data_IF_091969432945
#
_entry.id   IF_091969432945
#
_cell.length_a   1.000
_cell.length_b   1.000
_cell.length_c   1.000
_cell.angle_alpha   90.00
_cell.angle_beta   90.00
_cell.angle_gamma   90.00
#
_symmetry.space_group_name_H-M   'P 1'
#
loop_
_entity.id
_entity.type
_entity.pdbx_description
1 polymer ?
#
# COMPACT_ATOMS: atom_id res chain seq x y z
N UNK A 1 -37.83 53.38 24.12
CA UNK A 1 -36.92 53.78 23.92
C UNK A 1 -35.99 53.17 22.74
N UNK A 2 -36.16 53.31 21.61
CA UNK A 2 -35.84 52.83 20.07
C UNK A 2 -34.28 53.76 19.96
N UNK A 3 -33.56 53.42 20.26
CA UNK A 3 -31.98 53.56 19.61
C UNK A 3 -31.68 52.86 18.14
N UNK A 4 -31.77 53.78 17.28
CA UNK A 4 -31.45 53.79 16.06
C UNK A 4 -30.00 54.03 15.76
N UNK A 5 -29.21 53.03 15.29
CA UNK A 5 -28.01 53.00 14.82
C UNK A 5 -27.87 53.07 13.28
N UNK A 6 -26.91 53.94 13.03
CA UNK A 6 -27.55 55.00 11.89
C UNK A 6 -25.92 54.36 11.63
N UNK A 7 -25.28 53.93 10.19
CA UNK A 7 -23.98 53.39 9.31
C UNK A 7 -23.90 54.14 8.63
N UNK A 8 -22.84 55.33 8.46
CA UNK A 8 -22.60 56.46 7.89
C UNK A 8 -21.33 55.42 6.49
N UNK A 9 -21.81 55.15 5.82
CA UNK A 9 -20.69 54.68 4.83
C UNK A 9 -19.55 56.19 4.67
N UNK A 10 -18.24 55.71 4.61
CA UNK A 10 -17.18 56.61 4.30
C UNK A 10 -16.69 56.23 3.39
N UNK A 11 -16.01 56.72 1.58
CA UNK A 11 -15.25 55.90 0.94
C UNK A 11 -14.05 56.73 1.06
N UNK A 12 -12.85 55.94 0.29
CA UNK A 12 -11.52 56.48 -0.07
C UNK A 12 -10.83 56.14 0.88
N UNK A 13 -9.81 55.31 0.52
CA UNK A 13 -8.35 55.10 0.50
C UNK A 13 -7.55 54.27 -0.43
N UNK A 14 -7.42 54.39 -1.64
CA UNK A 14 -6.69 53.69 -2.71
C UNK A 14 -5.48 54.32 -2.49
N UNK A 15 -4.47 53.20 -1.46
CA UNK A 15 -3.46 53.36 -2.10
C UNK A 15 -2.63 52.27 -2.78
N UNK A 16 -1.96 53.36 -3.91
CA UNK A 16 -1.08 52.69 -4.78
C UNK A 16 0.44 52.42 -4.43
N UNK A 17 0.46 51.23 -4.22
CA UNK A 17 1.52 50.86 -3.69
C UNK A 17 1.90 50.08 -4.76
N UNK A 18 3.19 51.05 -5.22
CA UNK A 18 4.09 50.45 -6.41
C UNK A 18 5.23 49.60 -6.03
N UNK A 19 5.66 48.85 -7.04
CA UNK A 19 6.45 47.52 -6.78
C UNK A 19 7.76 47.66 -6.26
N UNK A 20 7.73 46.77 -5.43
CA UNK A 20 9.19 46.38 -5.51
C UNK A 20 9.34 45.00 -5.66
N UNK A 21 9.99 44.81 -6.50
CA UNK A 21 10.74 43.21 -6.71
C UNK A 21 11.06 42.26 -6.03
N UNK A 22 9.91 41.23 -5.06
CA UNK A 22 10.62 40.46 -4.68
C UNK A 22 11.38 39.47 -5.24
N UNK A 23 12.93 40.07 -5.97
CA UNK A 23 13.47 38.88 -6.16
C UNK A 23 14.14 37.90 -5.16
N UNK A 24 13.27 37.03 -4.90
CA UNK A 24 12.92 35.80 -3.93
C UNK A 24 14.42 35.18 -4.62
N UNK A 25 15.32 34.67 -3.64
CA UNK A 25 16.74 34.23 -3.82
C UNK A 25 16.01 32.66 -4.17
N UNK A 26 15.96 32.30 -5.36
CA UNK A 26 15.90 30.64 -5.72
C UNK A 26 17.20 29.91 -5.23
N UNK A 27 17.20 29.28 -3.71
CA UNK A 27 18.51 28.95 -3.46
C UNK A 27 18.40 27.78 -4.70
N UNK A 28 19.76 27.61 -5.30
CA UNK A 28 20.09 25.94 -6.15
C UNK A 28 19.51 25.15 -5.93
N UNK A 29 18.51 24.76 -6.28
CA UNK A 29 18.00 23.20 -6.38
C UNK A 29 19.04 22.21 -6.76
N UNK A 30 18.80 21.98 -4.91
CA UNK A 30 20.37 20.53 -5.13
C UNK A 30 20.30 19.19 -6.18
N UNK A 31 21.44 19.07 -7.35
CA UNK A 31 20.60 18.50 -8.27
C UNK A 31 20.83 17.43 -8.37
N UNK A 32 19.42 16.75 -8.67
CA UNK A 32 18.56 15.68 -8.08
C UNK A 32 19.62 14.61 -8.12
N UNK A 33 19.60 13.64 -6.61
CA UNK A 33 21.21 12.65 -6.65
C UNK A 33 20.74 11.55 -8.07
N UNK A 34 22.15 11.41 -8.39
CA UNK A 34 21.77 10.58 -9.91
C UNK A 34 21.11 9.33 -9.27
N UNK A 35 20.25 8.35 -10.40
CA UNK A 35 19.84 7.41 -9.55
C UNK A 35 20.72 6.28 -10.14
N UNK A 36 21.08 5.34 -8.71
CA UNK A 36 21.91 4.64 -8.64
C UNK A 36 21.48 3.55 -9.35
N UNK A 37 22.29 2.55 -10.87
CA UNK A 37 21.82 2.18 -11.51
C UNK A 37 21.80 0.71 -10.53
N UNK A 38 20.76 -0.03 -10.64
CA UNK A 38 20.11 -1.10 -9.84
C UNK A 38 21.07 -2.57 -11.04
N UNK A 39 22.05 -2.76 -9.89
CA UNK A 39 22.74 -4.24 -10.44
C UNK A 39 21.74 -5.52 -9.77
N UNK A 40 21.28 -6.22 -11.34
CA UNK A 40 21.06 -7.07 -10.62
C UNK A 40 22.16 -8.23 -10.36
N UNK A 41 21.61 -8.97 -9.23
CA UNK A 41 22.47 -10.02 -9.08
C UNK A 41 22.87 -11.56 -10.04
N UNK A 42 23.91 -11.43 -9.83
CA UNK A 42 24.17 -12.69 -11.76
C UNK A 42 25.07 -13.44 -11.48
N UNK A 43 24.62 -13.80 -9.55
CA UNK A 43 25.22 -15.54 -9.34
C UNK A 43 24.61 -15.16 -7.96
N UNK A 44 24.26 -16.46 -7.52
CA UNK A 44 23.70 -16.96 -5.97
C UNK A 44 22.85 -17.72 -6.36
N UNK A 45 22.16 -18.73 -5.22
CA UNK A 45 21.40 -19.96 -4.82
C UNK A 45 20.04 -18.80 -5.18
N UNK A 46 19.15 -19.68 -5.80
CA UNK A 46 17.68 -19.50 -5.59
C UNK A 46 16.99 -20.01 -5.09
N UNK A 47 15.76 -19.01 -4.45
CA UNK A 47 15.02 -19.86 -2.80
C UNK A 47 13.47 -19.45 -3.30
N UNK A 48 12.76 -20.29 -3.18
CA UNK A 48 11.44 -20.19 -3.56
C UNK A 48 10.29 -20.38 -2.37
N UNK A 49 9.59 -18.77 -2.57
CA UNK A 49 8.44 -19.56 -1.30
C UNK A 49 7.06 -19.04 -1.49
N UNK A 50 6.34 -19.59 -0.75
CA UNK A 50 4.97 -18.92 -0.86
C UNK A 50 4.51 -18.39 0.69
N UNK A 51 3.86 -17.02 0.02
CA UNK A 51 2.91 -16.61 1.51
C UNK A 51 2.03 -17.70 2.43
N UNK A 52 2.72 -17.36 3.37
CA UNK A 52 1.60 -18.82 4.34
C UNK A 52 1.04 -17.94 4.95
N UNK A 53 1.16 -16.56 5.73
CA UNK A 53 0.39 -16.01 6.04
C UNK A 53 0.50 -13.89 5.66
N UNK A 54 -0.37 -13.42 5.38
CA UNK A 54 -0.47 -12.21 5.25
C UNK A 54 -1.50 -11.32 5.73
N UNK A 55 -0.76 -9.86 6.99
CA UNK A 55 -1.02 -9.14 7.37
C UNK A 55 -1.69 -8.24 7.13
N UNK A 56 -2.95 -7.56 7.29
CA UNK A 56 -3.46 -6.54 6.92
C UNK A 56 -3.45 -5.63 8.42
N UNK A 57 -2.96 -4.52 8.32
CA UNK A 57 -3.03 -3.71 9.77
C UNK A 57 -4.57 -3.31 10.45
N UNK A 58 -5.18 -3.74 11.50
CA UNK A 58 -6.64 -3.40 11.89
C UNK A 58 -6.78 -2.98 13.20
N UNK A 59 -5.41 -2.48 13.97
CA UNK A 59 -4.75 -2.08 14.87
C UNK A 59 -3.65 -0.56 14.44
N UNK A 60 -3.41 0.02 15.66
CA UNK A 60 -2.69 1.19 15.67
C UNK A 60 -1.40 0.77 15.64
N UNK A 61 -0.76 -0.29 16.23
CA UNK A 61 0.08 -0.76 17.02
C UNK A 61 0.41 -1.94 15.07
N UNK A 62 -0.34 -2.47 14.67
CA UNK A 62 0.16 -2.88 13.62
C UNK A 62 0.51 -2.10 12.87
N UNK A 63 -0.09 -1.03 12.39
CA UNK A 63 -0.06 -0.08 11.04
C UNK A 63 1.45 0.39 11.13
N UNK A 64 2.05 0.44 12.86
CA UNK A 64 3.49 0.89 13.05
C UNK A 64 4.48 -0.07 12.73
N UNK A 65 4.06 -1.34 13.16
CA UNK A 65 4.83 -2.93 13.11
C UNK A 65 4.87 -2.94 11.32
N UNK A 66 3.88 -2.63 10.63
CA UNK A 66 4.06 -2.86 8.83
C UNK A 66 4.01 -1.84 8.25
N UNK A 67 4.55 -0.07 8.75
CA UNK A 67 4.55 0.45 7.81
C UNK A 67 6.51 0.47 7.66
N UNK A 68 7.00 0.95 6.49
CA UNK A 68 8.02 1.31 6.62
C UNK A 68 8.14 2.82 5.44
N UNK A 69 9.37 3.79 5.53
CA UNK A 69 9.50 4.69 5.07
C UNK A 69 9.57 4.77 3.97
N UNK A 70 8.70 5.08 3.07
CA UNK A 70 8.83 4.49 1.52
C UNK A 70 9.10 6.13 0.64
N UNK A 71 8.93 6.73 1.21
CA UNK A 71 9.38 8.00 -0.03
C UNK A 71 10.75 8.59 0.83
N UNK A 72 11.23 8.09 1.74
CA UNK A 72 12.50 8.99 1.93
C UNK A 72 12.90 9.79 2.76
N UNK A 73 11.48 10.35 2.86
CA UNK A 73 11.86 11.15 4.34
C UNK A 73 12.89 11.50 5.22
N UNK A 74 13.36 12.59 5.36
CA UNK A 74 14.47 13.14 6.35
C UNK A 74 13.99 12.66 7.79
N UNK A 75 12.54 12.32 8.10
CA UNK A 75 12.21 12.02 9.53
C UNK A 75 12.13 10.86 9.87
N UNK A 76 12.60 10.17 8.89
CA UNK A 76 12.09 8.29 8.95
C UNK A 76 10.78 8.48 9.44
N UNK A 77 9.82 9.20 8.98
CA UNK A 77 8.26 8.70 9.22
C UNK A 77 7.77 7.28 8.37
N UNK A 78 7.17 6.97 9.06
CA UNK A 78 7.11 5.36 8.91
C UNK A 78 5.85 5.49 8.52
N UNK A 79 5.35 4.88 6.83
CA UNK A 79 4.26 5.35 6.40
C UNK A 79 3.21 4.13 5.93
N UNK A 80 1.87 3.83 6.22
CA UNK A 80 1.35 3.01 6.43
C UNK A 80 -0.63 3.85 5.94
N UNK A 81 -1.07 4.42 5.26
CA UNK A 81 -2.27 5.33 5.45
C UNK A 81 -3.34 4.02 5.17
N UNK A 82 -3.15 3.25 4.03
CA UNK A 82 -4.23 1.84 4.00
C UNK A 82 -4.38 1.24 5.46
N UNK A 83 -3.41 1.26 6.14
CA UNK A 83 -3.59 0.29 7.52
C UNK A 83 -4.66 1.80 8.63
N UNK A 84 -4.46 3.09 8.44
CA UNK A 84 -5.14 4.02 9.04
C UNK A 84 -7.07 3.57 8.39
N UNK A 85 -6.85 3.54 7.11
CA UNK A 85 -7.96 3.48 6.73
C UNK A 85 -9.15 1.93 7.03
N UNK A 86 -7.96 1.05 6.80
CA UNK A 86 -8.38 -0.29 7.23
C UNK A 86 -9.34 0.09 8.63
N UNK A 87 -8.33 0.36 10.01
CA UNK A 87 -8.84 0.47 11.06
C UNK A 87 -9.76 1.34 11.24
N UNK A 88 -10.47 2.48 10.58
CA UNK A 88 -11.21 3.17 10.48
C UNK A 88 -12.99 2.51 9.83
N UNK A 89 -12.24 1.52 9.05
CA UNK A 89 -13.22 0.34 8.44
C UNK A 89 -14.01 -0.42 9.66
N UNK A 90 -12.88 -1.21 10.56
CA UNK A 90 -13.10 -2.03 11.18
C UNK A 90 -13.80 -1.05 12.42
N UNK A 91 -13.09 -0.35 12.75
CA UNK A 91 -14.30 0.85 14.03
C UNK A 91 -15.34 1.08 13.68
N UNK A 92 -15.83 1.84 12.64
CA UNK A 92 -17.14 1.58 12.07
C UNK A 92 -18.07 0.74 11.83
N UNK A 93 -17.65 -0.80 11.60
CA UNK A 93 -17.86 -1.83 11.85
C UNK A 93 -16.89 -2.76 12.60
N UNK A 94 -17.22 -2.91 13.47
CA UNK A 94 -16.68 -4.25 14.59
C UNK A 94 -17.13 -5.62 14.06
N UNK A 95 -18.28 -5.92 13.41
CA UNK A 95 -18.06 -7.36 13.11
C UNK A 95 -17.30 -7.31 11.78
N UNK A 96 -17.24 -6.67 11.21
CA UNK A 96 -16.28 -7.12 10.04
C UNK A 96 -14.91 -7.43 10.63
N UNK A 97 -14.42 -8.37 9.98
CA UNK A 97 -13.62 -9.49 10.12
C UNK A 97 -12.63 -9.76 9.04
N UNK A 98 -11.81 -8.89 8.81
CA UNK A 98 -10.64 -8.63 7.43
C UNK A 98 -9.89 -9.44 7.95
N UNK A 99 -8.99 -9.38 8.73
CA UNK A 99 -8.32 -10.47 8.97
C UNK A 99 -8.38 -11.98 8.63
N UNK A 100 -9.25 -12.59 9.33
CA UNK A 100 -9.81 -14.17 9.09
C UNK A 100 -10.45 -14.13 7.87
N UNK A 101 -10.97 -13.52 6.91
CA UNK A 101 -11.51 -13.13 5.72
C UNK A 101 -9.55 -13.42 4.57
N UNK A 102 -8.96 -12.72 4.77
CA UNK A 102 -7.88 -12.89 4.48
C UNK A 102 -7.00 -13.96 5.06
N UNK A 103 -6.90 -15.00 6.05
CA UNK A 103 -6.35 -15.62 6.61
C UNK A 103 -6.97 -16.95 5.49
N UNK A 104 -8.35 -16.99 5.66
CA UNK A 104 -9.60 -18.12 5.01
C UNK A 104 -8.75 -17.79 3.86
N UNK A 105 -8.54 -16.67 2.68
CA UNK A 105 -8.17 -16.64 1.33
C UNK A 105 -6.75 -17.28 0.93
N UNK A 106 -5.94 -17.12 1.90
CA UNK A 106 -4.65 -17.74 2.34
C UNK A 106 -4.38 -19.21 2.35
N UNK A 107 -5.30 -19.80 3.39
CA UNK A 107 -5.07 -20.96 3.64
C UNK A 107 -5.78 -21.78 2.65
N UNK A 108 -7.30 -21.41 2.07
CA UNK A 108 -7.73 -22.25 0.86
C UNK A 108 -7.20 -21.93 -0.56
N UNK A 109 -5.83 -21.42 -0.73
CA UNK A 109 -5.31 -21.28 -1.87
C UNK A 109 -6.07 -20.64 -2.92
N UNK A 110 -7.27 -19.61 -2.11
CA UNK A 110 -7.71 -18.34 -3.47
C UNK A 110 -6.94 -17.31 -3.71
N UNK A 111 -5.88 -16.46 -2.67
CA UNK A 111 -4.94 -16.11 -2.56
C UNK A 111 -3.28 -16.91 -2.53
N UNK A 112 -2.53 -16.42 -3.88
CA UNK A 112 -1.29 -17.10 -3.60
C UNK A 112 -0.41 -15.79 -4.34
N UNK A 113 0.62 -15.56 -3.07
CA UNK A 113 1.89 -14.78 -3.37
C UNK A 113 3.03 -15.64 -3.30
N UNK A 114 3.94 -15.68 -4.65
CA UNK A 114 4.81 -16.47 -4.52
C UNK A 114 6.22 -15.59 -4.48
N UNK A 115 7.15 -16.00 -3.71
CA UNK A 115 8.33 -15.23 -3.82
C UNK A 115 9.45 -15.86 -4.55
N UNK A 116 10.77 -15.20 -4.88
CA UNK A 116 12.04 -15.60 -5.79
C UNK A 116 12.60 -14.71 -4.79
N UNK A 117 13.75 -15.16 -3.95
CA UNK A 117 14.76 -14.40 -3.31
C UNK A 117 16.35 -15.46 -4.07
N UNK A 118 17.03 -14.79 -4.49
CA UNK A 118 18.35 -14.97 -4.88
C UNK A 118 19.20 -13.98 -4.46
N UNK A 119 20.33 -14.97 -3.82
CA UNK A 119 21.57 -14.32 -2.68
C UNK A 119 22.58 -15.56 -3.20
N UNK A 120 23.88 -14.87 -2.97
CA UNK A 120 24.83 -15.98 -2.26
C UNK A 120 25.56 -16.31 -1.31
N UNK A 121 24.75 -15.64 -0.26
CA UNK A 121 24.76 -16.14 1.09
C UNK A 121 23.31 -16.15 2.08
N UNK A 122 23.33 -16.44 2.57
CA UNK A 122 21.92 -16.86 3.69
C UNK A 122 21.81 -15.92 4.61
N UNK A 123 22.90 -15.48 5.16
CA UNK A 123 23.34 -14.37 6.40
C UNK A 123 23.78 -13.42 6.01
N UNK A 124 24.38 -13.04 5.43
CA UNK A 124 25.41 -11.89 4.59
C UNK A 124 25.79 -11.69 3.50
N UNK A 125 25.06 -10.81 2.71
CA UNK A 125 24.64 -10.43 1.24
C UNK A 125 24.51 -9.37 0.90
N UNK A 126 25.63 -8.08 -0.03
CA UNK A 126 24.85 -7.16 -0.54
C UNK A 126 24.39 -6.46 -1.78
N UNK A 127 23.66 -7.98 -2.16
CA UNK A 127 23.30 -7.67 -3.87
C UNK A 127 22.45 -8.96 -3.62
N UNK A 128 21.30 -8.87 -3.24
CA UNK A 128 20.03 -9.74 -3.02
C UNK A 128 19.04 -9.34 -4.03
N UNK A 129 18.11 -10.41 -4.46
CA UNK A 129 17.18 -9.79 -5.14
C UNK A 129 15.76 -10.93 -4.95
N UNK A 130 15.06 -9.85 -4.52
CA UNK A 130 13.57 -10.22 -4.06
C UNK A 130 12.37 -10.04 -4.66
N UNK A 131 12.16 -11.03 -5.83
CA UNK A 131 10.83 -11.14 -6.71
C UNK A 131 9.43 -11.82 -5.97
N UNK A 132 8.45 -11.12 -6.34
CA UNK A 132 7.16 -11.26 -5.93
C UNK A 132 6.20 -11.12 -7.41
N UNK A 133 5.62 -12.49 -7.56
CA UNK A 133 4.54 -12.80 -8.19
C UNK A 133 3.07 -13.15 -7.84
N UNK A 134 2.41 -13.36 -8.41
CA UNK A 134 0.88 -14.29 -8.56
C UNK A 134 0.69 -15.30 -8.74
N UNK A 135 0.18 -16.11 -7.90
CA UNK A 135 0.06 -17.43 -8.16
C UNK A 135 -1.19 -17.33 -8.75
N UNK A 136 -1.93 -19.07 -9.19
CA UNK A 136 -2.85 -18.92 -9.44
C UNK A 136 -3.63 -19.86 -8.00
N UNK A 137 -4.88 -19.61 -8.03
CA UNK A 137 -6.25 -20.45 -7.88
C UNK A 137 -5.60 -21.72 -6.88
N UNK A 138 -5.58 -22.39 -6.06
CA UNK A 138 -5.72 -23.61 -5.81
C UNK A 138 -6.66 -24.19 -6.20
N UNK A 139 -7.02 -25.67 -6.55
CA UNK A 139 -7.80 -26.42 -6.32
C UNK A 139 -7.88 -27.16 -4.77
N UNK A 140 -6.90 -27.29 -4.20
CA UNK A 140 -7.17 -28.23 -2.79
C UNK A 140 -6.01 -26.60 -2.07
N UNK A 141 -6.70 -26.58 -0.58
CA UNK A 141 -5.86 -26.23 0.46
C UNK A 141 -4.68 -26.41 0.67
N UNK A 142 -3.53 -25.45 0.14
CA UNK A 142 -1.75 -25.96 0.32
C UNK A 142 -1.94 -26.10 1.87
N UNK A 143 -0.71 -27.05 2.17
CA UNK A 143 -0.10 -27.79 3.21
C UNK A 143 0.80 -26.84 4.09
N UNK A 144 1.53 -25.52 3.20
CA UNK A 144 2.58 -24.78 3.68
C UNK A 144 3.87 -25.54 4.15
N UNK A 145 4.37 -26.71 4.09
CA UNK A 145 5.10 -27.43 4.77
C UNK A 145 6.49 -27.74 4.02
N UNK A 146 6.50 -27.08 3.09
CA UNK A 146 7.58 -26.80 1.75
C UNK A 146 7.34 -27.96 0.20
N UNK A 147 6.62 -28.85 0.54
CA UNK A 147 6.03 -29.56 -0.35
C UNK A 147 5.23 -29.30 -1.61
N UNK A 148 4.65 -28.08 -0.81
CA UNK A 148 3.46 -27.57 -2.11
C UNK A 148 4.20 -26.99 -3.36
N UNK A 149 3.63 -27.63 -4.50
CA UNK A 149 3.94 -26.86 -6.17
C UNK A 149 2.89 -26.08 -6.51
N UNK A 150 3.12 -24.66 -7.00
CA UNK A 150 2.50 -23.72 -7.54
C UNK A 150 2.79 -23.04 -8.75
N UNK A 151 1.76 -22.71 -9.62
CA UNK A 151 2.05 -22.08 -10.85
C UNK A 151 1.48 -20.86 -10.99
N UNK A 152 2.23 -19.98 -11.66
CA UNK A 152 2.25 -18.77 -11.60
C UNK A 152 0.61 -18.33 -12.53
N UNK A 153 0.34 -17.07 -12.33
CA UNK A 153 -0.85 -16.30 -12.53
C UNK A 153 -0.45 -15.79 -13.76
N UNK A 154 -0.86 -16.13 -14.96
CA UNK A 154 -1.03 -15.32 -17.02
C UNK A 154 -1.04 -13.89 -16.35
N UNK A 155 -1.44 -12.88 -15.30
CA UNK A 155 -1.53 -11.67 -15.07
C UNK A 155 -0.35 -11.15 -14.27
N UNK A 156 0.58 -12.04 -14.34
CA UNK A 156 1.76 -12.00 -13.38
C UNK A 156 2.72 -11.18 -14.41
N UNK A 157 3.23 -9.45 -13.74
CA UNK A 157 4.01 -9.24 -15.02
C UNK A 157 5.33 -9.74 -14.57
N UNK A 158 6.13 -8.89 -15.77
CA UNK A 158 7.01 -9.33 -15.66
C UNK A 158 8.22 -9.09 -14.34
N UNK A 159 9.43 -9.77 -14.62
CA UNK A 159 10.26 -9.95 -12.99
C UNK A 159 10.38 -8.73 -12.56
N UNK A 160 10.30 -7.85 -11.78
CA UNK A 160 10.31 -6.45 -11.10
C UNK A 160 11.25 -6.73 -10.15
N UNK A 161 12.45 -6.96 -9.94
CA UNK A 161 13.20 -7.17 -8.56
C UNK A 161 13.46 -6.39 -7.52
N UNK A 162 13.10 -6.38 -6.52
CA UNK A 162 13.42 -5.29 -5.01
C UNK A 162 14.65 -5.90 -5.20
N UNK A 163 15.89 -4.69 -5.08
CA UNK A 163 17.03 -4.98 -4.71
C UNK A 163 17.80 -4.71 -3.20
N UNK A 164 17.93 -4.98 -2.72
CA UNK A 164 18.66 -5.11 -1.26
C UNK A 164 19.90 -5.66 -0.78
N UNK A 165 19.70 -6.08 0.72
CA UNK A 165 21.04 -6.96 0.74
C UNK A 165 20.40 -7.47 2.52
N UNK A 166 21.53 -8.66 2.79
CA UNK A 166 21.19 -9.59 3.50
C UNK A 166 22.52 -8.85 4.71
N UNK A 167 21.86 -8.88 6.37
CA UNK A 167 22.56 -8.66 7.27
C UNK A 167 22.04 -9.49 8.67
N UNK A 168 23.00 -10.64 8.64
CA UNK A 168 22.71 -11.27 9.44
C UNK A 168 21.45 -12.17 9.52
N UNK A 169 20.98 -12.27 8.17
CA UNK A 169 19.61 -13.31 7.59
C UNK A 169 18.68 -11.93 7.45
N UNK A 170 18.55 -10.85 7.77
CA UNK A 170 17.97 -9.86 8.03
C UNK A 170 17.77 -9.13 6.55
N UNK A 171 16.71 -9.44 5.72
CA UNK A 171 16.92 -8.43 4.31
C UNK A 171 15.93 -6.77 4.78
N UNK A 172 16.75 -6.11 4.09
CA UNK A 172 16.00 -4.53 3.65
C UNK A 172 16.34 -4.55 2.05
N UNK A 173 15.38 -3.92 1.58
CA UNK A 173 15.50 -3.92 -0.24
C UNK A 173 14.63 -3.12 -0.49
N UNK A 174 14.57 -2.34 -1.67
CA UNK A 174 13.78 -1.17 -2.44
C UNK A 174 14.42 -0.21 -2.49
N UNK A 175 14.11 0.95 -3.37
CA UNK A 175 12.87 1.51 -4.07
C UNK A 175 13.08 0.01 -5.38
N UNK A 176 11.86 -0.53 -5.33
CA UNK A 176 10.96 -1.33 -6.68
C UNK A 176 9.81 -0.98 -6.84
N UNK A 177 9.16 -2.25 -7.81
CA UNK A 177 7.67 -2.28 -8.05
C UNK A 177 7.12 -3.89 -7.94
N UNK A 178 5.63 -4.12 -7.19
CA UNK A 178 5.20 -5.13 -7.41
C UNK A 178 4.05 -5.27 -7.33
N UNK A 179 3.42 -6.67 -8.09
CA UNK A 179 2.15 -6.62 -8.41
C UNK A 179 1.76 -7.36 -6.59
N UNK A 180 0.79 -7.06 -6.50
CA UNK A 180 0.15 -7.90 -4.92
C UNK A 180 -1.63 -8.32 -5.31
N UNK A 181 -2.18 -9.19 -4.78
CA UNK A 181 -3.47 -9.42 -4.44
C UNK A 181 -3.88 -9.81 -3.31
N UNK A 182 -4.50 -8.89 -2.97
CA UNK A 182 -5.27 -8.64 -1.56
C UNK A 182 -6.95 -9.26 -1.78
N UNK A 183 -7.81 -10.04 -0.56
CA UNK A 183 -8.62 -9.97 -0.32
C UNK A 183 -9.48 -9.29 0.35
N UNK A 184 -9.93 -7.90 0.05
CA UNK A 184 -10.40 -7.00 0.68
C UNK A 184 -11.97 -6.96 0.45
N UNK A 185 -12.62 -7.04 2.07
CA UNK A 185 -14.24 -7.45 2.23
C UNK A 185 -14.84 -8.54 1.31
N UNK A 186 -14.16 -9.42 1.45
CA UNK A 186 -14.67 -10.76 0.02
C UNK A 186 -14.76 -10.49 -1.40
N UNK A 187 -13.99 -9.38 -1.87
CA UNK A 187 -13.10 -8.87 -3.09
C UNK A 187 -11.99 -8.79 -3.43
N UNK A 188 -11.24 -9.71 -4.20
CA UNK A 188 -10.21 -9.99 -4.63
C UNK A 188 -9.57 -8.84 -5.44
N UNK A 189 -8.62 -7.88 -5.04
CA UNK A 189 -8.09 -6.70 -5.39
C UNK A 189 -7.04 -7.17 -5.97
N UNK A 190 -6.27 -6.50 -7.24
CA UNK A 190 -4.86 -7.17 -7.54
C UNK A 190 -4.62 -5.40 -7.71
N UNK A 191 -3.30 -5.02 -6.97
CA UNK A 191 -2.54 -3.83 -6.34
C UNK A 191 -1.32 -3.78 -7.10
N UNK A 192 -1.23 -2.87 -7.91
CA UNK A 192 0.13 -2.31 -7.85
C UNK A 192 0.78 -0.90 -7.56
N UNK A 193 1.79 -2.09 -6.89
CA UNK A 193 2.54 -1.09 -5.44
C UNK A 193 3.77 -0.59 -6.39
N UNK A 194 4.12 0.80 -6.02
CA UNK A 194 5.16 1.58 -6.89
C UNK A 194 6.13 2.11 -5.46
N UNK A 195 7.48 2.42 -5.44
CA UNK A 195 8.06 2.99 -4.36
C UNK A 195 8.78 1.45 -3.54
N UNK A 196 8.52 0.18 -4.12
CA UNK A 196 8.49 -0.85 -2.83
C UNK A 196 8.63 -1.23 -2.61
N UNK A 197 9.40 -1.38 -0.53
CA UNK A 197 10.13 -1.48 -0.09
C UNK A 197 10.02 -2.92 0.72
N UNK A 198 10.89 -3.54 0.92
CA UNK A 198 10.69 -4.97 1.84
C UNK A 198 11.77 -5.43 2.65
N UNK A 199 10.95 -5.62 3.86
CA UNK A 199 11.62 -6.37 5.46
C UNK A 199 11.59 -7.46 5.37
N UNK A 200 12.19 -8.41 5.88
CA UNK A 200 12.25 -9.70 6.25
C UNK A 200 13.10 -10.27 6.83
N UNK A 201 12.88 -11.47 8.05
CA UNK A 201 13.84 -12.12 8.59
C UNK A 201 14.08 -13.79 7.87
N UNK A 202 14.99 -13.96 7.43
CA UNK A 202 15.15 -15.09 6.14
C UNK A 202 15.92 -16.15 6.46
N UNK A 203 15.06 -16.93 6.59
CA UNK A 203 15.92 -18.50 6.42
C UNK A 203 15.59 -19.55 5.66
N UNK A 204 16.45 -20.81 5.30
CA UNK A 204 16.18 -21.75 4.66
C UNK A 204 14.99 -22.38 4.96
N UNK A 205 13.87 -21.97 6.30
CA UNK A 205 12.50 -22.39 6.82
C UNK A 205 11.82 -21.95 5.93
N UNK A 206 11.90 -20.90 5.29
CA UNK A 206 11.15 -19.60 5.15
C UNK A 206 11.40 -17.79 5.76
N UNK A 207 10.51 -17.04 5.36
CA UNK A 207 10.86 -15.84 6.03
C UNK A 207 9.51 -15.47 7.32
N UNK A 208 9.99 -15.03 8.28
CA UNK A 208 9.56 -13.94 9.21
C UNK A 208 9.49 -12.69 9.48
N UNK A 209 9.10 -12.12 10.17
CA UNK A 209 8.63 -10.76 10.48
C UNK A 209 8.83 -9.91 9.12
N UNK A 210 8.42 -10.30 7.91
CA UNK A 210 7.96 -9.61 6.88
C UNK A 210 7.25 -8.67 6.87
N UNK A 211 7.71 -7.72 6.25
CA UNK A 211 6.78 -6.08 6.01
C UNK A 211 7.04 -5.83 4.43
N UNK A 212 5.85 -5.81 4.01
CA UNK A 212 6.21 -4.87 2.15
C UNK A 212 5.39 -3.80 2.40
N UNK A 213 6.20 -2.67 2.19
CA UNK A 213 5.77 -1.37 1.91
C UNK A 213 5.99 -1.11 0.87
N UNK A 214 4.69 0.23 0.09
CA UNK A 214 5.10 0.87 -1.17
C UNK A 214 3.32 1.95 -1.61
N UNK A 215 3.81 2.37 -2.48
CA UNK A 215 2.85 3.24 -2.53
C UNK A 215 1.75 2.68 -3.68
N UNK A 216 0.28 3.34 -3.49
CA UNK A 216 -0.87 3.16 -4.46
C UNK A 216 -0.85 4.56 -5.06
N UNK A 217 -0.77 4.49 -6.69
CA UNK A 217 -1.09 5.67 -7.38
C UNK A 217 -2.55 6.64 -6.99
N UNK A 218 -3.04 7.88 -6.76
CA UNK A 218 -4.33 8.09 -6.93
C UNK A 218 -4.95 7.46 -7.77
N UNK A 219 -4.81 7.47 -8.94
CA UNK A 219 -5.79 6.55 -9.75
C UNK A 219 -5.98 5.35 -9.55
N UNK A 220 -4.81 4.47 -9.61
CA UNK A 220 -5.08 2.99 -9.53
C UNK A 220 -5.90 3.00 -7.71
N UNK A 221 -5.88 3.75 -6.89
CA UNK A 221 -6.86 3.60 -5.43
C UNK A 221 -8.28 4.03 -6.25
N UNK A 222 -8.56 5.16 -7.05
CA UNK A 222 -9.57 5.50 -7.14
C UNK A 222 -10.12 4.76 -8.30
N UNK A 223 -9.44 3.86 -9.18
CA UNK A 223 -10.17 3.60 -10.27
C UNK A 223 -10.30 2.06 -9.44
N UNK A 224 -9.39 1.18 -8.88
CA UNK A 224 -9.68 0.25 -8.57
C UNK A 224 -9.87 -0.85 -7.29
N UNK A 225 -9.06 0.07 -6.30
CA UNK A 225 -9.43 -0.30 -4.68
C UNK A 225 -10.72 0.25 -4.11
N UNK A 226 -10.76 1.65 -4.00
CA UNK A 226 -12.32 2.62 -3.59
C UNK A 226 -13.58 1.32 -3.96
N UNK A 227 -14.10 1.68 -5.71
CA UNK A 227 -14.98 0.42 -6.09
C UNK A 227 -14.62 -1.11 -5.54
N UNK A 228 -13.82 -1.44 -5.25
CA UNK A 228 -14.16 -2.58 -4.53
C UNK A 228 -14.17 -2.97 -2.82
N UNK A 229 -13.72 -1.45 -2.21
CA UNK A 229 -14.31 -1.27 -1.19
C UNK A 229 -15.85 -1.40 -1.07
N UNK A 230 -16.05 0.11 -1.75
CA UNK A 230 -17.43 -0.11 -1.71
C UNK A 230 -18.49 -1.38 -2.34
N UNK A 231 -18.17 -1.96 -3.36
CA UNK A 231 -19.03 -3.36 -3.38
C UNK A 231 -18.89 -4.09 -2.72
N UNK A 232 -17.53 -4.66 -1.80
CA UNK A 232 -17.83 -5.53 -0.53
C UNK A 232 -18.59 -4.83 0.46
N UNK A 233 -18.48 -3.87 1.02
CA UNK A 233 -19.29 -3.13 1.88
C UNK A 233 -20.56 -3.26 1.78
N UNK A 234 -21.33 -2.99 0.42
CA UNK A 234 -22.49 -3.37 -0.09
C UNK A 234 -22.88 -4.62 0.23
N UNK A 235 -21.67 -5.92 -0.56
CA UNK A 235 -22.26 -7.01 -0.47
C UNK A 235 -22.15 -7.52 1.30
N UNK A 236 -21.79 -7.30 2.33
CA UNK A 236 -22.09 -7.26 3.49
C UNK A 236 -23.61 -6.60 4.16
N UNK A 237 -23.45 -5.66 3.81
CA UNK A 237 -25.23 -4.83 3.40
C UNK A 237 -25.99 -6.08 3.22
N UNK A 238 -26.05 -6.31 1.82
CA UNK A 238 -27.33 -7.54 1.58
C UNK A 238 -27.20 -8.57 2.43
N UNK A 239 -26.01 -8.95 2.78
CA UNK A 239 -26.03 -10.15 3.48
C UNK A 239 -26.31 -10.41 4.74
N UNK A 240 -26.08 -9.46 5.34
CA UNK A 240 -26.65 -9.12 6.60
C UNK A 240 -27.61 -7.72 7.07
N UNK A 241 -28.41 -7.01 6.70
CA UNK A 241 -29.63 -5.62 6.81
C UNK A 241 -29.66 -5.54 8.56
N UNK A 242 -29.78 -6.29 8.94
CA UNK A 242 -29.65 -6.20 10.40
C UNK A 242 -28.56 -5.81 11.26
N UNK A 243 -27.40 -6.25 11.15
CA UNK A 243 -26.10 -6.19 11.60
C UNK A 243 -25.32 -4.67 11.16
N UNK A 244 -25.68 -4.54 9.84
CA UNK A 244 -25.20 -3.50 9.03
C UNK A 244 -25.35 -1.65 9.03
N UNK A 245 -26.26 -1.78 9.76
CA UNK A 245 -27.36 -0.51 10.32
C UNK A 245 -25.92 0.90 10.37
N UNK A 246 -24.89 0.24 10.82
CA UNK A 246 -23.79 1.29 12.01
C UNK A 246 -22.97 1.58 10.60
N UNK A 247 -22.92 0.46 9.63
CA UNK A 247 -22.08 0.76 7.99
C UNK A 247 -22.89 1.77 7.53
N UNK A 248 -24.38 1.28 7.33
CA UNK A 248 -25.12 2.66 6.50
C UNK A 248 -25.40 4.13 7.32
N UNK A 249 -24.94 3.91 8.57
CA UNK A 249 -24.66 5.22 9.16
C UNK A 249 -23.93 6.20 9.07
N UNK A 250 -22.83 4.98 8.93
CA UNK A 250 -21.74 5.95 8.45
C UNK A 250 -21.26 6.29 7.43
N UNK A 251 -21.74 5.99 6.66
CA UNK A 251 -21.17 5.84 4.76
C UNK A 251 -22.17 6.24 3.99
N UNK A 252 -23.52 5.80 4.13
CA UNK A 252 -25.06 5.67 3.23
C UNK A 252 -24.98 7.33 3.57
N UNK A 253 -24.43 8.61 3.03
CA UNK A 253 -24.97 9.95 3.08
C UNK A 253 -26.41 10.28 2.35
N UNK A 254 -26.65 9.51 1.39
CA UNK A 254 -27.99 10.10 1.20
C UNK A 254 -29.28 8.78 1.39
N UNK A 255 -28.93 7.48 2.17
CA UNK A 255 -29.70 7.04 2.96
C UNK A 255 -30.42 5.75 1.55
N UNK A 256 -29.63 5.75 0.64
CA UNK A 256 -30.40 4.64 -0.65
C UNK A 256 -30.30 3.37 -0.07
N UNK A 257 -29.81 3.21 1.02
CA UNK A 257 -29.11 1.62 1.30
C UNK A 257 -28.38 1.09 0.87
N UNK A 258 -27.33 1.81 -0.06
CA UNK A 258 -25.87 1.70 -0.55
C UNK A 258 -25.00 2.39 -0.39
N UNK A 259 -24.13 1.99 -0.74
CA UNK A 259 -22.76 3.11 -0.40
C UNK A 259 -21.88 2.66 -1.63
N UNK A 260 -22.08 4.15 -2.06
CA UNK A 260 -20.92 4.00 -3.59
C UNK A 260 -19.88 5.14 -3.36
N UNK A 261 -19.14 4.64 -4.16
CA UNK A 261 -17.10 5.34 -4.21
C UNK A 261 -17.34 6.90 -3.92
N UNK A 262 -18.08 7.65 -4.60
CA UNK A 262 -18.50 8.83 -3.86
C UNK A 262 -18.63 9.37 -2.51
N UNK A 263 -19.51 8.68 -2.07
CA UNK A 263 -19.84 8.95 -0.95
C UNK A 263 -18.62 8.03 0.39
N UNK A 264 -18.25 7.09 -0.28
CA UNK A 264 -16.53 7.14 0.35
C UNK A 264 -15.73 8.22 0.31
N UNK A 265 -15.39 8.91 -0.73
CA UNK A 265 -14.30 9.95 -1.06
C UNK A 265 -14.99 10.92 -0.26
N UNK A 266 -16.53 11.22 -0.53
CA UNK A 266 -16.71 12.37 0.57
C UNK A 266 -17.09 12.65 1.82
N UNK A 267 -16.94 11.24 2.25
CA UNK A 267 -17.28 11.02 3.69
C UNK A 267 -15.70 11.32 4.78
N UNK A 268 -16.14 12.47 6.09
CA UNK A 268 -15.18 13.20 6.45
C UNK A 268 -15.16 12.21 7.46
N UNK A 269 -15.09 11.33 7.58
CA UNK A 269 -14.25 10.53 8.66
C UNK A 269 -13.30 9.49 7.76
N UNK A 270 -13.29 9.60 6.24
CA UNK A 270 -12.88 9.03 5.46
C UNK A 270 -12.01 9.63 4.78
N UNK A 271 -11.85 10.97 4.75
CA UNK A 271 -11.38 12.19 3.88
C UNK A 271 -9.77 11.89 4.42
N UNK A 272 -9.40 12.04 5.77
CA UNK A 272 -8.51 11.76 6.64
C UNK A 272 -7.45 10.58 5.93
N UNK A 273 -8.13 9.37 5.92
CA UNK A 273 -7.78 8.18 5.07
C UNK A 273 -7.66 8.00 3.44
N UNK A 274 -8.33 8.76 3.07
CA UNK A 274 -8.61 8.52 1.43
C UNK A 274 -7.72 10.08 0.98
N UNK A 275 -7.12 10.90 1.75
CA UNK A 275 -6.12 11.80 1.15
C UNK A 275 -4.71 11.47 0.64
N UNK A 276 -4.01 11.13 -0.23
CA UNK A 276 -2.75 10.88 -0.70
C UNK A 276 -1.58 10.88 0.23
N UNK A 277 -0.82 10.66 0.83
CA UNK A 277 -0.06 11.29 1.75
C UNK A 277 1.42 10.51 1.03
N UNK A 278 1.92 10.20 0.52
CA UNK A 278 3.44 9.93 -0.47
C UNK A 278 3.53 10.75 -1.31
N UNK A 279 4.80 11.46 -1.94
CA UNK A 279 5.22 12.15 -3.41
C UNK A 279 6.03 11.40 -4.06
N UNK A 280 5.46 10.58 -4.48
CA UNK A 280 6.41 9.69 -5.37
C UNK A 280 6.81 9.65 -6.65
N UNK A 281 6.23 10.47 -7.39
CA UNK A 281 6.10 10.52 -9.18
C UNK A 281 6.31 12.18 -9.23
N UNK A 282 7.41 12.60 -10.44
CA UNK A 282 7.28 13.77 -10.78
C UNK A 282 5.75 14.22 -11.58
N UNK A 283 6.49 15.69 -11.84
CA UNK A 283 4.44 16.24 -13.07
C UNK A 283 4.67 14.94 -14.78
N UNK A 284 5.71 14.49 -14.40
CA UNK A 284 5.47 13.56 -16.06
C UNK A 284 5.23 11.96 -15.47
N UNK A 285 4.89 11.87 -14.11
CA UNK A 285 4.19 10.47 -13.78
C UNK A 285 5.59 9.31 -13.45
N UNK A 286 7.04 9.88 -13.49
CA UNK A 286 7.85 8.93 -13.38
C UNK A 286 8.57 8.73 -11.56
N UNK A 287 8.59 7.61 -11.28
CA UNK A 287 8.91 7.65 -9.60
C UNK A 287 10.08 8.49 -9.11
N UNK A 288 10.01 9.93 -8.52
CA UNK A 288 10.79 10.75 -8.25
C UNK A 288 10.14 11.24 -6.55
N UNK A 289 10.39 10.40 -6.03
CA UNK A 289 10.05 10.72 -4.88
C UNK A 289 10.54 12.28 -4.13
N UNK A 290 9.87 12.65 -3.26
CA UNK A 290 9.83 14.03 -2.42
C UNK A 290 10.70 14.91 -3.41
N UNK A 291 10.24 15.58 -4.72
CA UNK A 291 10.68 16.24 -5.82
C UNK A 291 9.79 17.22 -5.86
N UNK A 292 8.64 17.36 -5.95
CA UNK A 292 7.48 18.15 -6.33
C UNK A 292 6.60 18.76 -5.10
N UNK A 293 6.65 18.05 -3.76
CA UNK A 293 5.87 18.20 -3.05
C UNK A 293 4.12 17.81 -3.26
N UNK A 294 3.92 17.43 -4.25
CA UNK A 294 2.49 17.24 -4.43
C UNK A 294 2.31 15.71 -4.04
N UNK A 295 1.49 15.33 -3.32
CA UNK A 295 0.86 13.63 -3.03
C UNK A 295 -0.08 13.44 -3.55
N UNK A 296 0.69 11.99 -4.50
CA UNK A 296 0.10 11.85 -5.60
C UNK A 296 -0.34 10.34 -5.61
N UNK A 297 0.09 9.61 -3.75
CA UNK A 297 0.14 8.70 -3.63
C UNK A 297 -0.27 7.93 -2.16
N UNK A 298 -0.50 7.00 -1.88
CA UNK A 298 -1.35 6.41 -0.97
C UNK A 298 -0.40 5.42 -0.75
N UNK A 299 0.04 5.35 1.01
CA UNK A 299 1.35 4.28 1.21
C UNK A 299 0.42 3.41 1.87
N UNK A 300 0.62 2.32 1.73
CA UNK A 300 0.37 0.38 1.91
C UNK A 300 1.49 0.20 2.81
N UNK A 301 1.30 -0.60 3.74
CA UNK A 301 2.07 -1.21 4.69
C UNK A 301 1.51 -2.95 5.03
N UNK A 302 1.85 -3.89 4.68
CA UNK A 302 1.19 -5.12 5.14
C UNK A 302 2.42 -6.24 5.78
N UNK A 303 1.87 -6.88 6.38
CA UNK A 303 2.97 -8.14 7.20
C UNK A 303 2.96 -9.50 6.33
N UNK A 304 3.72 -9.79 6.52
CA UNK A 304 3.75 -11.61 5.97
C UNK A 304 4.43 -12.84 6.50
N UNK A 305 4.10 -13.84 6.31
CA UNK A 305 5.65 -15.10 6.36
C UNK A 305 5.16 -15.71 5.14
N UNK A 306 6.09 -16.01 5.37
CA UNK A 306 6.30 -17.39 4.24
C UNK A 306 7.16 -18.44 4.62
N UNK A 307 7.13 -19.80 3.67
CA UNK A 307 7.62 -21.03 3.34
C UNK A 307 8.02 -21.37 2.59
N UNK A 308 9.53 -22.21 1.96
CA UNK A 308 9.43 -23.36 1.15
C UNK A 308 8.18 -23.29 0.32
N UNK A 309 8.65 -23.25 -1.33
CA UNK A 309 7.67 -23.87 -2.00
C UNK A 309 8.42 -24.00 -3.28
N UNK A 310 7.36 -24.67 -4.53
CA UNK A 310 7.79 -25.02 -5.67
C UNK A 310 7.24 -24.30 -6.85
N UNK A 311 7.98 -23.37 -7.89
CA UNK A 311 7.46 -23.11 -8.90
C UNK A 311 8.36 -22.78 -9.86
N UNK A 312 8.10 -22.35 -10.97
CA UNK A 312 9.11 -22.00 -12.41
C UNK A 312 8.80 -20.87 -12.31
N UNK A 313 9.79 -19.79 -12.16
CA UNK A 313 9.69 -18.55 -12.58
C UNK A 313 10.18 -18.56 -13.62
N UNK A 314 9.65 -17.27 -14.52
CA UNK A 314 10.13 -16.52 -15.52
C UNK A 314 11.47 -16.37 -16.00
N UNK A 315 12.10 -16.55 -17.01
CA UNK A 315 12.81 -16.45 -17.29
C UNK A 315 12.91 -14.97 -17.51
N UNK A 316 14.49 -14.74 -17.10
CA UNK A 316 15.19 -13.20 -17.18
C UNK A 316 15.09 -12.33 -18.48
#
# INVERSE_FOLDING_TARGET
MKMKIMFILNASLIVLLAGACSMLNQTPKQPAPTPTTVVMPTTGMQYYFVTSKLLVPTTQEQIQTFSLNVDEDSQKKPDNKFGELITLLTTAAPTLELQSTLDQAVTTGQVVSLHLVQADDFMNDQNVSWSIFLGQKTQAAPVFDGTDKFTLDSATPNNSPIIGALTNGHFVGGPGKAQIQILLLGEQVEVRLIGVRLEADFSTSGCVDGKIGGGITVDEFRSNLLPAIADGLNQMIKADKGSTNTLLQAFDADNNGSITTQELENNPLLMLAVSPDLDLLDASGNFSPNQDGVKDSYSVGLGFTCVPATFTAPEK
#
